data_IF_598904471688
#
_entry.id   IF_598904471688
#
_cell.length_a   1.000
_cell.length_b   1.000
_cell.length_c   1.000
_cell.angle_alpha   90.00
_cell.angle_beta   90.00
_cell.angle_gamma   90.00
#
_symmetry.space_group_name_H-M   'P 1'
#
loop_
_entity.id
_entity.type
_entity.pdbx_description
1 polymer ?
#
# COMPACT_ATOMS: atom_id res chain seq x y z
N UNK A 1 25.04 -11.79 -11.32
CA UNK A 1 24.12 -11.32 -11.14
C UNK A 1 23.86 -10.90 -10.44
N UNK A 2 23.79 -10.87 -10.65
CA UNK A 2 22.79 -10.59 -10.45
C UNK A 2 22.09 -9.80 -9.96
N UNK A 3 22.56 -9.95 -9.61
CA UNK A 3 22.09 -9.47 -9.10
C UNK A 3 21.48 -9.43 -8.78
N UNK A 4 21.85 -8.94 -8.98
CA UNK A 4 21.36 -8.76 -8.31
C UNK A 4 20.86 -8.24 -7.67
N UNK A 5 21.15 -8.03 -7.45
CA UNK A 5 20.35 -7.70 -6.89
C UNK A 5 19.97 -7.41 -6.66
N UNK A 6 20.34 -6.80 -6.69
CA UNK A 6 19.94 -6.70 -6.03
C UNK A 6 19.39 -6.08 -5.58
N UNK A 7 19.73 -6.12 -5.64
CA UNK A 7 18.88 -5.98 -5.64
C UNK A 7 18.52 -5.46 -4.77
N UNK A 8 18.42 -5.37 -4.99
CA UNK A 8 17.69 -4.94 -4.31
C UNK A 8 17.55 -5.04 -3.74
N UNK A 9 17.72 -4.87 -3.76
CA UNK A 9 16.82 -4.32 -3.17
C UNK A 9 16.57 -3.82 -2.68
N UNK A 10 16.38 -4.20 -2.90
CA UNK A 10 16.18 -3.46 -2.85
C UNK A 10 15.67 -2.68 -2.47
N UNK A 11 15.63 -2.63 -2.47
CA UNK A 11 15.07 -2.01 -1.99
C UNK A 11 14.02 -2.11 -2.02
N UNK A 12 13.00 -2.64 -1.23
CA UNK A 12 11.99 -2.74 -1.40
C UNK A 12 11.38 -1.84 -1.11
N UNK A 13 10.61 -1.43 -1.86
CA UNK A 13 9.28 -0.26 -2.13
C UNK A 13 8.12 -0.82 -1.94
N UNK A 14 7.72 -0.52 -0.73
CA UNK A 14 6.10 -1.27 -0.68
C UNK A 14 4.98 -0.36 -1.28
N UNK A 15 4.27 -0.95 -2.15
CA UNK A 15 3.08 -0.77 -2.71
C UNK A 15 1.62 -1.30 -2.34
N UNK A 16 0.76 -0.58 -1.47
CA UNK A 16 -0.65 -0.70 -1.35
C UNK A 16 -1.65 0.23 -1.75
N UNK A 17 -2.11 -0.98 -2.72
CA UNK A 17 -3.51 -0.69 -3.15
C UNK A 17 -4.78 -0.50 -2.18
N UNK A 18 -5.95 0.25 -2.38
CA UNK A 18 -6.78 0.65 -1.34
C UNK A 18 -8.18 0.57 -2.76
N UNK A 19 -9.01 -0.31 -2.88
CA UNK A 19 -9.86 -0.07 -4.24
C UNK A 19 -11.12 -0.29 -3.68
N UNK A 20 -12.07 0.03 -4.43
CA UNK A 20 -13.85 -0.32 -3.67
C UNK A 20 -13.63 -1.67 -3.88
N UNK A 21 -14.55 -2.23 -3.29
CA UNK A 21 -14.97 -3.96 -3.49
C UNK A 21 -15.98 -4.14 -2.89
N UNK A 22 -17.05 -4.38 -3.78
CA UNK A 22 -18.34 -4.55 -3.00
C UNK A 22 -18.99 -3.65 -2.87
N UNK A 23 -19.37 -3.30 -1.38
CA UNK A 23 -19.78 -2.80 -0.48
C UNK A 23 -18.98 -1.99 0.27
N UNK A 24 -17.70 -2.27 -0.10
CA UNK A 24 -16.57 -1.87 0.79
C UNK A 24 -15.53 -1.51 0.18
N UNK A 25 -14.53 -1.71 0.85
CA UNK A 25 -12.84 -1.08 0.23
C UNK A 25 -12.16 -2.68 0.63
N UNK A 26 -11.01 -2.86 -0.47
CA UNK A 26 -10.17 -3.67 -0.21
C UNK A 26 -8.98 -3.21 -0.50
N UNK A 27 -8.20 -3.52 0.51
CA UNK A 27 -6.57 -3.46 0.85
C UNK A 27 -5.96 -4.68 0.07
N UNK A 28 -5.24 -4.34 -0.84
CA UNK A 28 -4.45 -5.20 -1.76
C UNK A 28 -2.74 -5.30 -1.29
N UNK A 29 -2.02 -6.20 -0.63
CA UNK A 29 -0.68 -5.96 -0.37
C UNK A 29 0.25 -6.85 -1.24
N UNK A 30 -0.40 -8.08 -2.20
CA UNK A 30 -0.21 -9.36 -2.53
C UNK A 30 -0.70 -10.25 -2.64
N UNK A 31 -0.66 -11.28 -3.76
CA UNK A 31 -1.38 -12.14 -3.66
C UNK A 31 -1.70 -12.90 -2.57
N UNK A 32 -3.20 -13.27 -1.90
CA UNK A 32 -2.94 -14.12 -0.66
C UNK A 32 -3.32 -13.14 0.49
N UNK A 33 -2.89 -11.36 0.17
CA UNK A 33 -2.96 -10.60 1.37
C UNK A 33 -3.81 -9.52 0.83
N UNK A 34 -5.12 -9.68 1.30
CA UNK A 34 -6.15 -8.92 0.55
C UNK A 34 -6.95 -8.80 2.12
N UNK A 35 -7.69 -7.49 2.56
CA UNK A 35 -8.38 -6.80 3.72
C UNK A 35 -9.34 -6.33 3.22
N UNK A 36 -10.56 -6.66 3.66
CA UNK A 36 -11.24 -6.22 3.39
C UNK A 36 -12.48 -5.02 4.52
N UNK A 37 -12.90 -3.94 3.97
CA UNK A 37 -13.15 -2.90 5.17
C UNK A 37 -14.71 -2.38 4.44
N UNK A 38 -14.97 -2.24 5.40
CA UNK A 38 -16.61 -1.63 5.26
C UNK A 38 -16.60 0.05 4.81
N UNK A 39 -15.34 0.66 5.48
CA UNK A 39 -15.14 2.02 5.64
C UNK A 39 -13.56 2.25 4.58
N UNK A 40 -13.83 3.15 4.20
CA UNK A 40 -12.14 3.99 3.14
C UNK A 40 -11.50 3.87 3.90
N UNK A 41 -11.73 4.90 5.32
CA UNK A 41 -10.93 5.16 6.40
C UNK A 41 -10.61 4.17 7.10
N UNK A 42 -11.39 3.10 7.50
CA UNK A 42 -10.42 2.20 8.27
C UNK A 42 -9.37 1.06 7.27
N UNK A 43 -9.92 0.87 5.97
CA UNK A 43 -9.02 0.70 4.92
C UNK A 43 -7.84 1.93 4.89
N UNK A 44 -7.35 2.73 4.81
CA UNK A 44 -6.23 3.72 5.53
C UNK A 44 -5.79 3.60 6.03
N UNK A 45 -6.24 3.23 7.34
CA UNK A 45 -6.00 3.31 8.95
C UNK A 45 -5.10 2.29 8.54
N UNK A 46 -5.44 0.34 8.11
CA UNK A 46 -4.88 -0.86 7.91
C UNK A 46 -3.94 -0.25 7.49
N UNK A 47 -3.94 0.22 5.73
CA UNK A 47 -2.71 0.53 5.14
C UNK A 47 -1.84 1.37 5.59
N UNK A 48 -1.68 2.40 6.90
CA UNK A 48 -0.86 2.96 7.08
C UNK A 48 0.02 1.97 8.43
N UNK A 49 -0.81 1.56 9.07
CA UNK A 49 -0.14 0.56 9.81
C UNK A 49 0.99 -0.45 9.04
N UNK A 50 0.02 -0.90 8.33
CA UNK A 50 0.93 -2.07 7.28
C UNK A 50 2.32 -1.21 6.91
N UNK A 51 2.43 -0.24 6.93
CA UNK A 51 3.39 0.39 5.83
C UNK A 51 4.32 1.22 6.99
N UNK A 52 4.45 0.99 8.13
CA UNK A 52 4.86 1.43 9.42
C UNK A 52 6.61 0.58 9.42
N UNK A 53 7.29 1.76 9.50
CA UNK A 53 8.81 0.97 8.99
C UNK A 53 9.17 0.60 7.68
N UNK A 54 8.80 1.14 7.09
CA UNK A 54 8.58 1.07 5.27
C UNK A 54 8.82 2.27 4.31
N UNK A 55 9.18 1.73 3.11
CA UNK A 55 9.21 3.17 2.33
C UNK A 55 8.16 2.62 1.25
N UNK A 56 7.30 3.23 0.78
CA UNK A 56 6.62 3.30 -0.51
C UNK A 56 5.62 4.09 -0.59
N UNK A 57 4.30 3.42 -1.14
CA UNK A 57 3.30 4.44 -1.54
C UNK A 57 1.67 3.31 -1.03
N UNK A 58 0.58 4.13 -0.66
CA UNK A 58 -0.61 3.75 -0.46
C UNK A 58 -1.49 4.35 -1.74
N UNK A 59 -1.92 3.31 -2.92
CA UNK A 59 -2.51 3.71 -3.72
C UNK A 59 -3.97 3.91 -3.82
N UNK A 60 -4.72 5.01 -3.69
CA UNK A 60 -6.55 4.70 -3.66
C UNK A 60 -6.21 5.15 -4.38
N UNK A 61 -7.28 3.81 -5.52
CA UNK A 61 -8.25 3.78 -6.49
C UNK A 61 -9.13 4.10 -6.57
N UNK A 62 -10.27 4.87 -8.10
CA UNK A 62 -11.50 5.12 -7.85
C UNK A 62 -12.31 3.55 -8.36
N UNK A 63 -13.64 3.76 -8.42
CA UNK A 63 -14.24 2.32 -9.29
C UNK A 63 -14.09 2.57 -10.26
N UNK A 64 -13.38 3.19 -11.14
CA UNK A 64 -12.69 2.99 -12.57
C UNK A 64 -11.20 2.25 -12.52
N UNK A 65 -11.01 1.80 -11.09
CA UNK A 65 -9.21 1.73 -11.45
C UNK A 65 -7.87 2.68 -11.50
N UNK A 66 -8.79 3.85 -11.50
CA UNK A 66 -7.86 4.79 -11.60
C UNK A 66 -7.26 5.55 -9.83
N UNK A 67 -6.05 5.35 -9.96
CA UNK A 67 -5.47 6.04 -8.49
C UNK A 67 -5.93 7.75 -8.60
N UNK A 68 -6.73 7.63 -7.81
CA UNK A 68 -7.54 8.77 -6.89
C UNK A 68 -6.62 9.30 -6.25
N UNK A 69 -5.79 8.66 -5.35
CA UNK A 69 -4.85 9.56 -4.60
C UNK A 69 -3.79 8.75 -4.23
N UNK A 70 -2.69 9.14 -3.78
CA UNK A 70 -1.29 8.76 -3.27
C UNK A 70 -1.06 9.23 -1.90
N UNK A 71 -0.75 8.16 -1.43
CA UNK A 71 0.35 8.54 -0.13
C UNK A 71 1.41 8.23 -0.06
N UNK A 72 2.35 8.93 0.07
CA UNK A 72 3.77 8.51 0.03
C UNK A 72 4.39 8.73 1.55
N UNK A 73 5.08 7.14 2.07
CA UNK A 73 5.50 7.26 3.41
C UNK A 73 6.50 6.55 3.16
N UNK A 74 7.59 7.19 4.16
CA UNK A 74 9.22 6.67 4.37
C UNK A 74 9.62 6.38 5.48
N UNK A 75 10.62 5.66 5.62
CA UNK A 75 10.80 5.57 7.37
C UNK A 75 11.46 6.43 8.03
N UNK A 76 12.01 7.27 7.22
CA UNK A 76 12.47 8.38 8.14
C UNK A 76 11.57 9.00 8.46
N UNK A 77 10.80 9.40 7.81
CA UNK A 77 9.33 10.59 8.38
C UNK A 77 9.10 9.51 9.20
N UNK A 78 8.91 8.23 9.49
CA UNK A 78 8.34 7.69 10.91
C UNK A 78 9.32 8.13 11.97
N UNK A 79 10.27 8.11 11.62
CA UNK A 79 11.39 8.19 13.05
C UNK A 79 11.13 9.68 13.64
N UNK A 80 10.22 10.68 12.98
CA UNK A 80 10.02 11.85 13.21
C UNK A 80 8.71 11.91 14.30
#
# INVERSE_FOLDING_TARGET
MLYSSKTQGASAVTIIEIRPFRNGWKCFEGPGVESVFLDREQAIDYATTRACFRSGEIRILDLGGNVERTIVFNEAVRML
#
